data_IF_285269055912
#
_entry.id   IF_285269055912
#
_cell.length_a   1.000
_cell.length_b   1.000
_cell.length_c   1.000
_cell.angle_alpha   90.00
_cell.angle_beta   90.00
_cell.angle_gamma   90.00
#
_symmetry.space_group_name_H-M   'P 1'
#
loop_
_entity.id
_entity.type
_entity.pdbx_description
1 polymer ?
#
# COMPACT_ATOMS: atom_id res chain seq x y z
N UNK A 1 1.30 7.01 72.49
CA UNK A 1 0.73 7.66 71.35
C UNK A 1 1.26 6.97 69.83
N UNK A 2 0.86 5.74 69.11
CA UNK A 2 -0.56 6.21 68.59
C UNK A 2 -0.38 6.77 67.70
N UNK A 3 -0.23 6.69 66.39
CA UNK A 3 -0.45 6.78 64.79
C UNK A 3 -0.55 6.05 64.06
N UNK A 4 -1.04 5.50 63.67
CA UNK A 4 -1.63 4.71 61.93
C UNK A 4 -1.38 5.46 61.10
N UNK A 5 -0.83 5.29 60.11
CA UNK A 5 -0.73 5.83 58.70
C UNK A 5 -0.39 4.65 58.19
N UNK A 6 -1.67 4.27 57.32
CA UNK A 6 -2.06 3.44 56.05
C UNK A 6 -1.89 4.23 55.18
N UNK A 7 -0.51 3.56 54.50
CA UNK A 7 -0.22 4.32 53.07
C UNK A 7 -1.16 3.35 52.21
N UNK A 8 -2.54 3.75 51.50
CA UNK A 8 -2.98 3.45 50.50
C UNK A 8 -1.85 3.49 49.26
N UNK A 9 -1.47 2.20 48.91
CA UNK A 9 -1.13 2.13 47.78
C UNK A 9 -2.20 1.74 46.66
N UNK A 10 -2.10 2.78 45.99
CA UNK A 10 -3.05 2.77 44.67
C UNK A 10 -1.70 1.78 43.39
N UNK A 11 -1.69 0.73 43.36
CA UNK A 11 -1.08 0.17 42.08
C UNK A 11 -1.87 0.72 41.36
N UNK A 12 -2.15 2.09 40.26
CA UNK A 12 -2.61 1.99 38.87
C UNK A 12 -1.93 1.00 37.90
N UNK A 13 -1.70 -0.15 38.11
CA UNK A 13 -0.95 -1.16 36.70
C UNK A 13 -1.95 -0.61 35.46
N UNK A 14 -1.25 0.38 34.66
CA UNK A 14 -1.23 1.01 33.84
C UNK A 14 -0.28 -0.24 32.40
N UNK A 15 -0.45 -1.37 32.82
CA UNK A 15 0.33 -1.85 32.02
C UNK A 15 -0.64 -2.65 31.07
N UNK A 16 -0.41 -2.48 30.08
CA UNK A 16 -1.14 -3.41 29.13
C UNK A 16 -1.87 -3.20 27.47
N UNK A 17 -1.65 -1.37 27.02
CA UNK A 17 -2.75 -1.82 25.55
C UNK A 17 -1.93 -0.52 25.22
N UNK A 18 -0.26 -0.80 25.14
CA UNK A 18 0.25 -0.59 23.66
C UNK A 18 0.27 -2.02 22.50
N UNK A 19 -0.30 -2.49 22.24
CA UNK A 19 -0.07 -3.43 21.63
C UNK A 19 0.23 -2.72 20.10
N UNK A 20 1.24 -2.17 20.01
CA UNK A 20 1.88 -2.00 18.64
C UNK A 20 2.16 -2.93 17.83
N UNK A 21 1.29 -3.09 16.99
CA UNK A 21 1.57 -4.74 15.77
C UNK A 21 0.68 -3.78 15.07
N UNK A 22 1.36 -3.12 13.97
CA UNK A 22 1.78 -3.20 12.39
C UNK A 22 2.46 -1.83 12.08
N UNK A 23 3.68 -2.49 11.96
CA UNK A 23 4.30 -1.46 11.10
C UNK A 23 4.69 -1.93 9.62
N UNK A 24 3.43 -2.81 9.31
CA UNK A 24 3.69 -3.14 7.74
C UNK A 24 1.78 -3.36 7.68
N UNK A 25 2.16 -3.13 6.27
CA UNK A 25 0.54 -3.90 5.82
C UNK A 25 0.45 -5.59 6.16
N UNK A 26 -0.38 -5.92 6.23
CA UNK A 26 -0.17 -7.71 6.67
C UNK A 26 -1.37 -7.82 5.47
N UNK A 27 -2.51 -7.40 5.02
CA UNK A 27 -3.60 -7.35 3.62
C UNK A 27 -3.56 -6.83 2.85
N UNK A 28 -3.95 -6.77 2.28
CA UNK A 28 -4.66 -6.03 0.57
C UNK A 28 -5.67 -6.15 0.84
N UNK A 29 -6.53 -5.09 0.52
CA UNK A 29 -7.79 -5.69 -0.52
C UNK A 29 -8.17 -4.68 -1.52
N UNK A 30 -7.99 -6.09 -2.73
CA UNK A 30 -8.50 -5.34 -4.02
C UNK A 30 -9.96 -5.22 -3.72
N UNK A 31 -10.19 -4.03 -4.30
CA UNK A 31 -11.53 -3.33 -4.97
C UNK A 31 -11.86 -3.19 -6.42
N UNK A 32 -12.90 -3.64 -6.78
CA UNK A 32 -13.51 -3.38 -7.97
C UNK A 32 -15.00 -3.13 -7.95
N UNK A 33 -15.71 -2.09 -7.90
CA UNK A 33 -17.01 -1.36 -7.23
C UNK A 33 -17.77 -2.29 -6.35
N UNK A 34 -18.49 -2.91 -6.36
CA UNK A 34 -18.67 -4.05 -5.09
C UNK A 34 -17.94 -5.00 -4.92
N UNK A 35 -16.92 -5.61 -5.43
CA UNK A 35 -16.55 -6.52 -5.31
C UNK A 35 -14.99 -6.76 -4.52
N UNK A 36 -14.69 -7.53 -3.38
CA UNK A 36 -13.44 -7.39 -2.77
C UNK A 36 -12.80 -8.67 -2.36
N UNK A 37 -11.90 -8.61 -2.79
CA UNK A 37 -10.55 -9.79 -2.13
C UNK A 37 -9.33 -9.46 -1.58
N UNK A 38 -9.65 -10.21 -0.07
CA UNK A 38 -8.17 -9.93 0.47
C UNK A 38 -6.69 -11.07 0.06
N UNK A 39 -5.70 -10.53 0.18
CA UNK A 39 -4.59 -10.89 -0.57
C UNK A 39 -3.35 -10.77 0.58
N UNK A 40 -2.86 -11.60 1.06
CA UNK A 40 -1.46 -11.56 2.54
C UNK A 40 -0.69 -11.14 1.61
N UNK A 41 -0.22 -9.54 2.26
CA UNK A 41 1.21 -8.76 1.93
C UNK A 41 2.81 -10.41 1.85
N UNK A 42 2.63 -10.99 2.80
CA UNK A 42 3.25 -12.21 2.63
C UNK A 42 3.49 -13.08 1.31
N UNK A 43 2.34 -13.06 0.56
CA UNK A 43 2.02 -13.52 -0.49
C UNK A 43 2.88 -12.87 -1.65
N UNK A 44 2.37 -11.49 -1.96
CA UNK A 44 3.12 -10.89 -2.78
C UNK A 44 4.23 -10.96 -2.48
N UNK A 45 5.14 -10.64 -1.30
CA UNK A 45 6.47 -10.70 -1.06
C UNK A 45 7.07 -11.93 -1.64
N UNK A 46 6.71 -12.99 -1.39
CA UNK A 46 7.51 -14.55 -1.74
C UNK A 46 7.62 -14.47 -3.05
N UNK A 47 6.25 -13.79 -3.67
CA UNK A 47 6.16 -13.94 -5.49
C UNK A 47 7.93 -13.12 -5.82
N UNK A 48 7.64 -11.71 -5.01
CA UNK A 48 8.45 -10.70 -5.83
C UNK A 48 9.93 -11.73 -5.37
N UNK A 49 9.86 -12.01 -4.55
CA UNK A 49 11.70 -12.54 -4.04
C UNK A 49 12.29 -13.79 -5.01
N UNK A 50 11.20 -14.58 -5.13
CA UNK A 50 11.25 -16.38 -5.09
C UNK A 50 10.74 -15.96 -6.71
N UNK A 51 9.96 -15.51 -7.11
CA UNK A 51 8.96 -15.68 -8.31
C UNK A 51 8.26 -16.93 -8.71
N UNK A 52 7.79 -17.19 -7.17
CA UNK A 52 6.96 -18.33 -7.05
C UNK A 52 5.90 -17.61 -6.08
N UNK A 53 4.61 -17.71 -6.93
CA UNK A 53 2.93 -17.86 -6.34
C UNK A 53 2.71 -19.21 -5.36
N UNK A 54 1.81 -18.43 -4.27
CA UNK A 54 1.50 -19.20 -3.61
C UNK A 54 0.22 -20.10 -4.29
N UNK A 55 -0.14 -20.91 -4.08
CA UNK A 55 -2.10 -21.71 -4.84
C UNK A 55 -2.80 -21.02 -4.49
N UNK A 56 -3.03 -20.47 -3.46
CA UNK A 56 -4.31 -18.99 -3.76
C UNK A 56 -3.99 -18.35 -5.08
N UNK A 57 -2.64 -17.49 -5.10
CA UNK A 57 -2.16 -16.56 -5.50
C UNK A 57 -2.27 -17.33 -7.80
N UNK A 58 -1.78 -18.02 -7.46
CA UNK A 58 -1.66 -18.36 -8.95
C UNK A 58 -3.56 -18.65 -8.85
N UNK A 59 -3.86 -19.25 -8.12
CA UNK A 59 -5.73 -19.10 -8.87
C UNK A 59 -6.26 -18.21 -8.95
N UNK A 60 -5.78 -16.90 -8.31
CA UNK A 60 -5.89 -15.65 -8.46
C UNK A 60 -5.75 -15.30 -10.16
N UNK A 61 -4.14 -15.61 -10.28
CA UNK A 61 -3.47 -15.49 -11.80
C UNK A 61 -4.18 -16.39 -12.48
N UNK A 62 -4.64 -17.56 -12.49
CA UNK A 62 -5.34 -18.26 -13.74
C UNK A 62 -6.86 -17.88 -14.23
N UNK A 63 -7.23 -17.53 -13.27
CA UNK A 63 -9.09 -16.67 -13.33
C UNK A 63 -8.69 -15.63 -14.36
N UNK A 64 -8.06 -14.67 -13.44
CA UNK A 64 -7.34 -13.47 -14.40
C UNK A 64 -7.04 -13.59 -15.74
N UNK A 65 -6.39 -14.61 -15.85
CA UNK A 65 -5.34 -14.58 -17.37
C UNK A 65 -4.18 -14.13 -17.42
N UNK A 66 -3.79 -13.89 -16.38
CA UNK A 66 -2.62 -12.93 -15.92
C UNK A 66 -1.31 -14.10 -15.42
N UNK A 67 0.07 -13.83 -16.19
CA UNK A 67 0.81 -14.35 -15.69
C UNK A 67 1.73 -14.00 -14.49
N UNK A 68 2.30 -14.79 -13.85
CA UNK A 68 2.91 -14.34 -12.08
C UNK A 68 3.62 -13.75 -12.54
N UNK A 69 4.87 -13.87 -13.73
CA UNK A 69 5.67 -13.09 -13.98
C UNK A 69 5.66 -11.73 -14.17
N UNK A 70 4.08 -11.44 -14.72
CA UNK A 70 4.05 -10.37 -14.87
C UNK A 70 4.08 -9.18 -13.79
N UNK A 71 2.98 -9.97 -12.55
CA UNK A 71 3.09 -9.41 -11.40
C UNK A 71 4.22 -8.97 -10.80
N UNK A 72 4.92 -10.14 -11.00
CA UNK A 72 6.27 -10.17 -9.70
C UNK A 72 6.68 -8.88 -10.48
N UNK A 73 7.04 -8.37 -12.00
CA UNK A 73 7.37 -7.27 -12.58
C UNK A 73 6.82 -6.27 -11.93
N UNK A 74 5.71 -6.26 -11.83
CA UNK A 74 5.15 -5.29 -11.46
C UNK A 74 5.83 -5.16 -9.55
N UNK A 75 5.70 -6.03 -8.97
CA UNK A 75 5.72 -5.91 -7.51
C UNK A 75 7.60 -5.49 -7.45
N UNK A 76 8.62 -5.64 -8.25
CA UNK A 76 9.80 -5.49 -8.08
C UNK A 76 10.29 -4.06 -8.61
N UNK A 77 9.07 -3.59 -9.45
CA UNK A 77 9.22 -1.93 -10.44
C UNK A 77 10.06 -1.41 -9.24
N UNK A 78 10.80 -0.57 -9.72
CA UNK A 78 11.81 0.57 -8.59
C UNK A 78 11.09 1.34 -9.68
N UNK A 79 11.43 2.94 -8.45
CA UNK A 79 11.56 4.32 -9.06
C UNK A 79 12.95 4.41 -8.20
N UNK A 80 13.64 4.80 -8.60
CA UNK A 80 15.26 5.16 -8.20
C UNK A 80 14.41 6.83 -7.48
N UNK A 81 14.95 7.02 -6.37
CA UNK A 81 14.52 8.29 -5.43
C UNK A 81 15.55 8.29 -5.16
N UNK A 82 16.25 9.78 -4.83
CA UNK A 82 16.79 10.41 -3.55
C UNK A 82 16.59 10.32 -2.61
N UNK A 83 16.92 9.59 -1.76
CA UNK A 83 16.47 9.23 -0.30
C UNK A 83 17.23 10.15 0.58
N UNK A 84 17.41 11.03 0.16
CA UNK A 84 18.41 12.17 1.47
C UNK A 84 17.15 13.07 0.95
N UNK A 85 16.49 13.25 -0.01
CA UNK A 85 15.64 14.24 -0.70
C UNK A 85 14.24 14.02 -0.52
N UNK A 86 13.68 12.17 -0.35
CA UNK A 86 12.56 12.06 -0.35
C UNK A 86 11.54 12.79 0.54
N UNK A 87 11.70 13.08 1.53
CA UNK A 87 11.26 13.97 2.55
C UNK A 87 11.05 15.90 1.90
N UNK A 88 12.14 16.15 1.53
CA UNK A 88 11.65 16.99 0.89
C UNK A 88 10.90 16.82 -0.47
N UNK A 89 10.77 16.13 -1.25
CA UNK A 89 9.83 15.84 -1.94
C UNK A 89 8.64 16.21 -1.77
N UNK A 90 8.14 15.03 -0.99
CA UNK A 90 6.72 14.97 -0.36
C UNK A 90 6.23 15.92 0.80
N UNK A 91 7.39 17.22 1.15
CA UNK A 91 7.38 18.32 1.54
C UNK A 91 6.45 19.59 1.51
N UNK A 92 6.57 19.35 0.02
CA UNK A 92 5.78 20.37 -0.87
C UNK A 92 4.69 20.56 -1.59
N UNK A 93 3.89 21.31 -1.20
CA UNK A 93 2.34 21.23 -1.72
C UNK A 93 2.56 20.62 -3.46
N UNK A 94 3.60 20.25 -4.08
CA UNK A 94 3.09 19.09 -5.27
C UNK A 94 3.33 17.54 -4.91
N UNK A 95 4.10 17.84 -3.71
CA UNK A 95 3.94 16.25 -3.14
C UNK A 95 2.85 16.00 -2.72
N UNK A 96 2.15 16.77 -1.80
CA UNK A 96 0.69 16.81 -1.30
C UNK A 96 0.02 16.09 -2.34
N UNK A 97 0.19 17.25 -3.46
CA UNK A 97 -1.28 16.73 -4.51
C UNK A 97 -0.87 15.42 -5.06
N UNK A 98 0.23 14.67 -5.45
CA UNK A 98 0.99 13.43 -6.14
C UNK A 98 0.19 12.31 -4.76
N UNK A 99 0.85 12.83 -3.38
CA UNK A 99 -0.19 12.08 -2.19
C UNK A 99 -1.45 11.81 -2.53
N UNK A 100 -1.69 12.96 -2.64
CA UNK A 100 -3.50 13.14 -2.38
C UNK A 100 -4.25 11.89 -3.49
N UNK A 101 -3.61 11.95 -4.71
CA UNK A 101 -4.23 11.82 -5.87
C UNK A 101 -3.91 10.02 -5.80
N UNK A 102 -3.15 9.26 -5.46
CA UNK A 102 -2.49 8.00 -5.51
C UNK A 102 -3.46 7.26 -4.06
N UNK A 103 -3.64 8.59 -3.03
CA UNK A 103 -4.42 7.86 -1.83
C UNK A 103 -6.02 8.12 -2.01
N UNK A 104 -6.08 8.48 -3.02
CA UNK A 104 -7.72 8.61 -3.70
C UNK A 104 -8.21 6.74 -4.00
N UNK A 105 -7.21 5.83 -4.52
CA UNK A 105 -7.05 4.39 -5.10
C UNK A 105 -6.31 3.50 -3.84
N UNK A 106 -5.04 4.19 -3.18
CA UNK A 106 -4.15 3.17 -2.42
C UNK A 106 -4.69 4.10 -1.11
N UNK A 107 -5.36 3.57 0.08
CA UNK A 107 -5.79 3.95 1.09
C UNK A 107 -6.13 2.88 1.91
N UNK A 108 -5.88 3.08 3.70
CA UNK A 108 -6.31 2.39 4.38
C UNK A 108 -7.78 1.98 4.70
N UNK A 109 -7.92 0.49 4.98
CA UNK A 109 -9.19 0.37 4.77
C UNK A 109 -10.25 0.94 6.26
N UNK A 110 -9.76 2.15 7.39
CA UNK A 110 -10.17 2.87 7.79
C UNK A 110 -10.92 3.93 6.79
N UNK A 111 -10.54 4.58 5.82
CA UNK A 111 -10.51 5.66 4.87
C UNK A 111 -10.31 6.68 5.16
N UNK A 112 -9.58 6.93 6.28
CA UNK A 112 -8.56 7.94 6.73
C UNK A 112 -6.79 8.18 6.86
N UNK A 113 -6.95 9.03 6.76
CA UNK A 113 -4.98 9.44 7.19
C UNK A 113 -4.40 8.98 5.80
N UNK A 114 -4.81 8.59 4.60
CA UNK A 114 -4.66 7.98 3.18
C UNK A 114 -3.02 9.22 2.50
N UNK A 115 -3.19 10.12 2.83
CA UNK A 115 -1.75 10.72 2.59
C UNK A 115 -1.00 10.58 3.43
N UNK A 116 -1.15 10.67 4.79
CA UNK A 116 -0.15 10.83 5.90
C UNK A 116 0.43 8.82 5.68
N UNK A 117 -0.39 7.94 5.76
CA UNK A 117 -0.10 6.65 5.46
C UNK A 117 1.13 6.08 4.12
N UNK A 118 0.15 6.71 2.86
CA UNK A 118 1.06 7.00 1.89
C UNK A 118 2.63 7.59 1.75
N UNK A 119 2.13 8.79 2.84
CA UNK A 119 3.95 9.93 3.25
C UNK A 119 4.93 8.53 3.51
N UNK A 120 4.41 8.00 4.66
CA UNK A 120 5.35 7.20 5.58
C UNK A 120 5.93 6.17 5.00
N UNK A 121 5.05 5.15 4.40
CA UNK A 121 5.01 3.83 3.28
C UNK A 121 6.33 4.04 2.40
N UNK A 122 5.96 5.64 1.85
CA UNK A 122 7.38 5.89 0.98
C UNK A 122 8.52 6.22 1.64
N UNK A 123 8.46 7.32 2.18
CA UNK A 123 9.55 7.33 3.27
C UNK A 123 10.43 5.91 4.26
N UNK A 124 9.66 5.21 4.67
CA UNK A 124 10.23 4.15 4.41
C UNK A 124 11.16 2.76 3.77
N UNK A 125 10.24 3.12 2.92
CA UNK A 125 10.88 2.31 1.63
C UNK A 125 11.78 2.79 1.42
N UNK A 126 12.22 3.88 0.86
CA UNK A 126 13.49 4.73 0.62
C UNK A 126 14.38 4.54 1.64
N UNK A 127 14.78 4.30 2.70
CA UNK A 127 15.44 4.55 4.04
C UNK A 127 17.15 3.63 3.40
N UNK A 128 16.47 2.20 2.75
CA UNK A 128 17.43 1.49 2.67
C UNK A 128 18.77 1.30 1.09
N UNK A 129 18.31 1.71 0.04
CA UNK A 129 18.87 2.00 -0.85
C UNK A 129 18.59 3.16 -1.75
N UNK A 130 18.01 4.08 -1.30
CA UNK A 130 17.45 4.79 -2.50
C UNK A 130 16.25 4.48 -3.60
N UNK A 131 15.97 2.96 -3.08
CA UNK A 131 15.16 2.86 -4.43
C UNK A 131 13.63 2.66 -3.78
N UNK A 132 12.55 2.38 -4.44
CA UNK A 132 11.49 2.27 -3.99
C UNK A 132 10.52 1.36 -4.80
N UNK A 133 10.36 -0.39 -4.06
CA UNK A 133 9.53 -1.19 -4.78
C UNK A 133 8.36 -0.88 -4.66
N UNK A 134 7.54 -1.41 -5.07
CA UNK A 134 5.87 -1.37 -5.18
C UNK A 134 5.97 -2.49 -4.21
N UNK A 135 6.50 -3.97 -3.62
CA UNK A 135 6.28 -4.67 -2.84
C UNK A 135 6.86 -3.70 -1.58
N UNK A 136 7.67 -3.09 -1.54
CA UNK A 136 8.25 -2.56 -0.03
C UNK A 136 7.40 -1.30 -0.04
N UNK A 137 6.61 -0.65 -0.78
CA UNK A 137 5.68 -0.04 0.06
C UNK A 137 4.76 -0.26 0.48
N UNK A 138 3.93 -1.25 -0.04
CA UNK A 138 3.11 -2.65 0.50
C UNK A 138 3.72 -3.05 1.97
N UNK A 139 5.04 -3.42 2.06
CA UNK A 139 5.27 -3.73 3.26
C UNK A 139 5.34 -2.85 4.10
N UNK A 140 6.04 -1.88 3.83
CA UNK A 140 6.16 -0.33 5.04
C UNK A 140 4.89 0.37 5.31
N UNK A 141 3.61 0.01 4.71
CA UNK A 141 2.47 0.52 4.61
C UNK A 141 2.12 0.47 6.13
N UNK A 142 1.83 1.79 7.16
CA UNK A 142 1.55 2.08 8.23
C UNK A 142 0.65 1.41 9.16
N UNK A 143 -0.36 0.07 8.41
CA UNK A 143 -1.95 0.26 8.76
C UNK A 143 -1.78 -1.69 8.10
N UNK A 144 -2.52 -2.17 9.10
CA UNK A 144 -2.46 -3.84 9.15
C UNK A 144 -3.37 -4.38 7.73
N UNK A 145 -4.11 -3.20 7.09
CA UNK A 145 -4.82 -3.41 6.10
C UNK A 145 -5.17 -1.89 5.27
N UNK A 146 -4.55 -2.30 3.97
CA UNK A 146 -4.65 -1.58 2.64
C UNK A 146 -5.11 -1.82 1.55
N UNK A 147 -6.08 -0.99 1.58
CA UNK A 147 -7.08 -0.86 -0.04
C UNK A 147 -6.72 -0.82 -1.00
N UNK A 148 -6.73 -0.92 -2.35
CA UNK A 148 -6.13 -0.85 -3.51
C UNK A 148 -7.54 -1.10 -4.44
N UNK A 149 -8.05 0.57 -4.68
CA UNK A 149 -9.54 0.62 -5.26
C UNK A 149 -9.28 0.69 -6.40
N UNK A 150 -9.40 -0.53 -7.71
CA UNK A 150 -8.68 -0.24 -8.97
C UNK A 150 -9.98 0.83 -10.11
N UNK A 151 -10.87 0.66 -9.48
CA UNK A 151 -12.24 1.66 -10.32
C UNK A 151 -11.86 3.30 -10.15
N UNK A 152 -11.37 3.38 -9.14
CA UNK A 152 -10.56 4.86 -9.16
C UNK A 152 -9.18 5.37 -9.58
N UNK A 153 -8.39 4.27 -9.74
CA UNK A 153 -7.25 4.06 -10.85
C UNK A 153 -7.46 4.21 -11.77
N UNK A 154 -8.54 3.97 -12.75
CA UNK A 154 -8.91 3.80 -14.48
C UNK A 154 -9.57 5.62 -14.09
N UNK A 155 -10.06 6.16 -13.33
CA UNK A 155 -10.92 6.97 -12.83
C UNK A 155 -9.71 7.86 -13.12
N UNK A 156 -8.58 8.28 -12.32
CA UNK A 156 -7.60 9.24 -11.91
C UNK A 156 -6.68 9.13 -13.18
N UNK A 157 -6.73 8.34 -14.21
CA UNK A 157 -6.31 8.46 -15.44
C UNK A 157 -6.50 9.07 -16.74
N UNK A 158 -7.98 8.61 -16.66
CA UNK A 158 -8.56 9.23 -17.97
C UNK A 158 -8.49 10.99 -17.79
N UNK A 159 -8.90 11.17 -16.34
CA UNK A 159 -9.07 12.77 -15.75
C UNK A 159 -7.20 13.49 -16.39
N UNK A 160 -5.76 12.68 -16.21
CA UNK A 160 -4.79 12.96 -16.58
C UNK A 160 -4.56 13.45 -18.06
N UNK A 161 -4.94 12.12 -18.68
CA UNK A 161 -5.21 12.75 -20.09
C UNK A 161 -6.19 13.57 -21.03
N UNK A 162 -7.12 14.27 -20.55
CA UNK A 162 -7.62 15.08 -20.84
C UNK A 162 -7.07 16.59 -20.28
N UNK A 163 -6.30 16.62 -19.40
CA UNK A 163 -5.67 17.69 -18.39
C UNK A 163 -4.19 17.24 -19.12
N UNK A 164 -3.65 17.81 -20.13
CA UNK A 164 -2.35 17.61 -20.32
C UNK A 164 -1.35 18.03 -19.30
N UNK A 165 -0.78 17.68 -18.31
CA UNK A 165 -0.08 17.69 -17.06
C UNK A 165 0.67 16.62 -16.41
N UNK A 166 1.92 17.20 -16.56
CA UNK A 166 3.15 16.04 -16.11
C UNK A 166 2.74 14.80 -16.13
N UNK A 167 3.51 14.10 -17.67
CA UNK A 167 3.83 13.24 -18.13
C UNK A 167 5.09 12.85 -17.22
N UNK A 168 4.97 11.71 -16.09
CA UNK A 168 5.37 11.07 -15.56
C UNK A 168 5.51 9.64 -16.41
N UNK A 169 6.00 9.31 -17.26
CA UNK A 169 6.67 8.25 -17.76
C UNK A 169 6.14 6.98 -17.38
N UNK A 170 4.73 6.63 -16.75
CA UNK A 170 4.06 5.65 -16.54
C UNK A 170 3.50 4.64 -17.47
N UNK A 171 4.33 4.31 -18.66
CA UNK A 171 2.99 3.72 -19.61
C UNK A 171 3.67 2.52 -19.28
N UNK A 172 4.69 1.87 -18.77
CA UNK A 172 4.60 0.57 -18.50
C UNK A 172 3.77 -0.37 -17.69
N UNK A 173 3.77 0.98 -16.14
CA UNK A 173 3.06 0.46 -15.41
C UNK A 173 1.43 0.70 -15.14
N UNK A 174 1.23 1.39 -16.37
CA UNK A 174 -0.04 1.52 -16.58
C UNK A 174 -0.54 0.05 -17.57
N UNK A 175 -0.13 -0.43 -18.39
CA UNK A 175 -0.47 -1.74 -19.07
C UNK A 175 -0.55 -2.73 -17.74
N UNK A 176 -0.17 -2.86 -17.06
CA UNK A 176 0.48 -3.46 -15.63
C UNK A 176 -1.11 -3.30 -14.36
N UNK A 177 -1.81 -1.97 -14.64
CA UNK A 177 -2.73 -1.91 -13.89
C UNK A 177 -4.00 -1.84 -14.90
N UNK A 178 -3.86 -2.01 -16.40
CA UNK A 178 -4.83 -1.96 -17.09
C UNK A 178 -5.40 -3.59 -16.86
N UNK A 179 -4.20 -4.60 -16.77
CA UNK A 179 -3.96 -5.95 -16.60
C UNK A 179 -4.97 -6.25 -15.95
N UNK A 180 -4.71 -5.99 -14.28
CA UNK A 180 -5.28 -5.94 -13.34
C UNK A 180 -6.90 -5.57 -13.19
N UNK A 181 -7.25 -4.00 -13.98
CA UNK A 181 -8.66 -4.32 -14.08
C UNK A 181 -9.12 -5.53 -14.73
N UNK A 182 -8.90 -5.15 -16.35
CA UNK A 182 -9.62 -6.50 -17.09
C UNK A 182 -9.70 -7.70 -16.34
N UNK A 183 -9.25 -8.42 -15.48
CA UNK A 183 -9.12 -9.27 -14.40
C UNK A 183 -10.02 -9.10 -13.90
N UNK A 184 -10.78 -7.60 -13.25
CA UNK A 184 -11.82 -7.99 -12.08
C UNK A 184 -12.85 -7.63 -13.28
N UNK A 185 -13.04 -7.63 -14.00
CA UNK A 185 -14.42 -7.35 -15.20
C UNK A 185 -14.49 -8.26 -15.30
N UNK A 186 -13.39 -9.54 -15.92
CA UNK A 186 -13.93 -10.99 -16.56
C UNK A 186 -14.54 -11.69 -14.81
N UNK A 187 -14.27 -11.47 -13.80
CA UNK A 187 -14.78 -12.30 -12.87
C UNK A 187 -16.14 -11.55 -12.55
N UNK A 188 -16.80 -10.74 -13.42
CA UNK A 188 -18.12 -10.17 -13.00
C UNK A 188 -19.10 -10.89 -13.72
N UNK A 189 -18.59 -11.17 -14.68
CA UNK A 189 -19.34 -12.27 -15.90
C UNK A 189 -19.38 -13.62 -15.84
#
# INVERSE_FOLDING_TARGET
MKQWKLGLVVVLGISGLFSGRAIAAEEIILRYGILERTVAVSDLSQLAETGEATSQLQSYFDTAEVPAEEVQNMLNSDVTVDGVNINRILDNPLGDVLLDEVSKSIYPESGSAGRQAMRAALVLSAVDDDRITVIEVLENYPTSRVVLDTERLAETYEDFQEVGGVVVTVEDTLDDVLNVIRILETLSN
#
